data_IF_096685102596
#
_entry.id   IF_096685102596
#
_cell.length_a   1.000
_cell.length_b   1.000
_cell.length_c   1.000
_cell.angle_alpha   90.00
_cell.angle_beta   90.00
_cell.angle_gamma   90.00
#
_symmetry.space_group_name_H-M   'P 1'
#
loop_
_entity.id
_entity.type
_entity.pdbx_description
1 polymer ?
#
# COMPACT_ATOMS: atom_id res chain seq x y z
N UNK A 1 29.65 59.81 46.19
CA UNK A 1 29.15 59.91 45.54
C UNK A 1 28.22 59.63 44.81
N UNK A 2 29.12 60.32 43.25
CA UNK A 2 28.60 60.27 42.31
C UNK A 2 28.97 59.07 41.05
N UNK A 3 30.42 58.62 42.11
CA UNK A 3 30.80 57.14 40.89
C UNK A 3 29.89 56.22 41.52
N UNK A 4 29.08 55.70 43.10
CA UNK A 4 28.75 54.75 43.12
C UNK A 4 27.25 54.63 42.20
N UNK A 5 26.94 55.65 41.35
CA UNK A 5 25.59 55.92 40.75
C UNK A 5 26.48 55.51 39.59
N UNK A 6 27.40 55.51 39.04
CA UNK A 6 28.04 55.42 37.19
C UNK A 6 27.93 53.63 37.72
N UNK A 7 28.79 53.64 39.14
CA UNK A 7 28.71 51.66 39.00
C UNK A 7 27.44 51.40 38.45
N UNK A 8 26.37 52.16 39.03
CA UNK A 8 24.89 51.16 39.12
C UNK A 8 24.36 51.37 38.23
N UNK A 9 24.74 52.37 37.44
CA UNK A 9 24.05 52.46 35.63
C UNK A 9 24.83 51.28 34.97
N UNK A 10 26.40 51.27 35.07
CA UNK A 10 26.75 50.26 34.12
C UNK A 10 26.59 48.56 34.22
N UNK A 11 25.68 48.51 35.59
CA UNK A 11 25.70 47.41 36.35
C UNK A 11 24.41 47.01 35.54
N UNK A 12 23.13 47.82 35.46
CA UNK A 12 22.04 48.37 35.45
C UNK A 12 22.20 47.91 33.63
N UNK A 13 23.06 48.90 32.95
CA UNK A 13 23.56 48.20 31.53
C UNK A 13 23.49 47.45 31.12
N UNK A 14 24.73 46.79 31.56
CA UNK A 14 25.05 45.29 31.51
C UNK A 14 24.09 44.34 32.06
N UNK A 15 23.25 44.48 32.37
CA UNK A 15 22.30 43.70 32.98
C UNK A 15 21.05 43.70 31.18
N UNK A 16 20.99 45.08 31.04
CA UNK A 16 19.91 45.13 30.41
C UNK A 16 20.23 44.80 28.44
N UNK A 17 21.48 44.97 28.73
CA UNK A 17 22.30 44.70 27.06
C UNK A 17 21.67 42.79 26.67
N UNK A 18 22.34 42.30 27.40
CA UNK A 18 21.55 40.63 27.01
C UNK A 18 19.94 40.69 27.13
N UNK A 19 19.17 41.18 27.42
CA UNK A 19 17.66 41.33 27.18
C UNK A 19 17.48 42.03 25.76
N UNK A 20 17.93 42.79 25.01
CA UNK A 20 18.26 43.45 23.82
C UNK A 20 18.75 42.33 22.82
N UNK A 21 20.13 42.42 23.52
CA UNK A 21 21.16 41.11 22.49
C UNK A 21 21.15 39.71 22.62
N UNK A 22 20.53 39.32 23.67
CA UNK A 22 21.47 37.97 24.39
C UNK A 22 20.52 36.77 23.70
N UNK A 23 20.03 35.29 24.00
CA UNK A 23 20.09 34.74 23.73
C UNK A 23 18.56 34.15 22.66
N UNK A 24 17.41 35.36 23.16
CA UNK A 24 16.23 35.83 22.02
C UNK A 24 16.19 36.93 20.98
N UNK A 25 17.68 37.13 20.94
CA UNK A 25 17.69 38.53 20.13
C UNK A 25 16.78 38.14 18.61
N UNK A 26 16.35 39.45 18.50
CA UNK A 26 15.22 39.35 16.95
C UNK A 26 16.08 38.95 15.70
N UNK A 27 18.26 39.02 15.75
CA UNK A 27 18.37 38.36 14.75
C UNK A 27 18.51 37.15 14.38
N UNK A 28 18.06 36.06 15.78
CA UNK A 28 18.38 34.63 15.61
C UNK A 28 16.89 34.53 15.29
N UNK A 29 15.52 35.26 14.90
CA UNK A 29 14.52 35.02 15.07
C UNK A 29 14.51 35.09 13.65
N UNK A 30 14.77 35.80 12.75
CA UNK A 30 15.40 36.18 11.61
C UNK A 30 15.95 35.04 10.79
N UNK A 31 17.30 34.71 11.70
CA UNK A 31 17.86 33.52 11.22
C UNK A 31 17.40 32.12 11.04
N UNK A 32 16.44 31.58 12.02
CA UNK A 32 15.95 30.42 12.56
C UNK A 32 14.43 30.71 11.00
N UNK A 33 13.97 31.38 11.28
CA UNK A 33 12.99 31.62 10.22
C UNK A 33 13.35 31.69 8.86
N UNK A 34 14.15 31.98 8.70
CA UNK A 34 15.38 31.47 7.26
C UNK A 34 15.82 29.91 7.07
N UNK A 35 16.13 29.57 8.40
CA UNK A 35 16.53 28.21 8.17
C UNK A 35 15.54 27.35 7.93
N UNK A 36 14.16 27.60 8.71
CA UNK A 36 12.59 26.84 9.04
C UNK A 36 12.03 27.02 7.14
N UNK A 37 12.37 28.73 6.31
CA UNK A 37 12.01 28.51 5.41
C UNK A 37 12.56 27.77 4.49
N UNK A 38 13.99 27.60 4.13
CA UNK A 38 13.79 27.09 3.41
C UNK A 38 14.20 25.13 3.05
N UNK A 39 13.79 25.10 4.63
CA UNK A 39 14.29 23.46 4.69
C UNK A 39 12.43 23.05 4.62
N UNK A 40 11.04 23.79 4.33
CA UNK A 40 9.93 23.67 3.89
C UNK A 40 10.33 23.51 2.46
N UNK A 41 10.67 24.34 1.85
CA UNK A 41 10.85 24.04 0.11
C UNK A 41 11.51 23.31 -0.44
N UNK A 42 12.05 22.73 0.37
CA UNK A 42 13.01 21.55 0.06
C UNK A 42 12.45 20.43 0.42
N UNK A 43 11.76 20.13 1.79
CA UNK A 43 10.88 19.07 1.93
C UNK A 43 9.61 18.76 1.32
N UNK A 44 9.04 20.04 0.78
CA UNK A 44 7.75 19.96 -0.50
C UNK A 44 8.04 19.45 -1.65
N UNK A 45 9.22 19.92 -2.41
CA UNK A 45 9.95 19.07 -2.96
C UNK A 45 9.82 17.74 -3.21
N UNK A 46 10.78 17.57 -1.99
CA UNK A 46 10.88 15.68 -1.66
C UNK A 46 9.52 14.79 -1.31
N UNK A 47 8.65 15.90 -1.00
CA UNK A 47 7.10 15.30 -1.30
C UNK A 47 6.56 14.93 -2.22
N UNK A 48 6.55 15.90 -3.35
CA UNK A 48 6.14 15.72 -4.21
C UNK A 48 6.73 14.78 -5.09
N UNK A 49 8.08 14.18 -4.75
CA UNK A 49 8.81 12.91 -5.63
C UNK A 49 8.81 11.79 -5.38
N UNK A 50 7.93 11.69 -3.46
CA UNK A 50 8.16 10.92 -3.16
C UNK A 50 6.59 10.40 -3.52
N UNK A 51 5.30 11.33 -4.03
CA UNK A 51 3.96 11.29 -4.64
C UNK A 51 4.35 10.31 -5.32
N UNK A 52 5.03 11.18 -6.90
CA UNK A 52 4.59 10.64 -8.42
C UNK A 52 5.21 9.25 -8.29
N UNK A 53 6.70 9.07 -7.06
CA UNK A 53 7.37 7.66 -6.91
C UNK A 53 6.43 6.55 -6.79
N UNK A 54 5.77 6.75 -5.75
CA UNK A 54 4.64 5.72 -5.30
C UNK A 54 3.25 6.21 -5.96
N UNK A 55 3.14 6.84 -6.63
CA UNK A 55 1.97 6.53 -8.01
C UNK A 55 2.72 5.55 -8.90
N UNK A 56 3.95 5.81 -9.62
CA UNK A 56 4.67 4.74 -10.37
C UNK A 56 4.35 3.28 -9.69
N UNK A 57 4.89 3.09 -8.68
CA UNK A 57 5.35 1.66 -7.79
C UNK A 57 3.96 1.10 -7.49
N UNK A 58 2.45 1.60 -7.55
CA UNK A 58 1.18 1.29 -7.42
C UNK A 58 0.87 0.89 -8.87
N UNK A 59 0.78 2.17 -10.24
CA UNK A 59 0.70 1.29 -11.42
C UNK A 59 1.36 0.52 -11.98
N UNK A 60 3.04 0.24 -11.72
CA UNK A 60 3.45 -1.36 -11.94
C UNK A 60 2.96 -2.13 -11.58
N UNK A 61 2.68 -2.14 -9.65
CA UNK A 61 1.73 -3.07 -9.40
C UNK A 61 0.29 -3.47 -9.74
N UNK A 62 -0.41 -3.05 -10.25
CA UNK A 62 -1.91 -3.08 -10.52
C UNK A 62 -1.60 -2.92 -12.23
N UNK A 63 -0.50 -3.17 -12.77
CA UNK A 63 -0.60 -2.91 -14.11
C UNK A 63 -0.03 -4.42 -14.74
N UNK A 64 0.25 -5.19 -13.62
CA UNK A 64 0.55 -6.69 -13.64
C UNK A 64 -0.69 -7.67 -13.46
N UNK A 65 -1.39 -6.61 -12.42
CA UNK A 65 -2.67 -7.61 -12.09
C UNK A 65 -3.74 -7.58 -13.21
N UNK A 66 -3.74 -6.54 -13.82
CA UNK A 66 -4.66 -6.21 -15.20
C UNK A 66 -4.30 -7.00 -15.91
N UNK A 67 -2.84 -6.89 -16.86
CA UNK A 67 -2.59 -8.00 -17.21
C UNK A 67 -2.47 -9.62 -17.12
N UNK A 68 -2.43 -9.94 -15.81
CA UNK A 68 -2.79 -11.42 -15.34
C UNK A 68 -4.31 -11.46 -15.34
N UNK A 69 -4.92 -10.79 -15.10
CA UNK A 69 -6.75 -10.63 -15.08
C UNK A 69 -7.24 -11.17 -16.89
N UNK A 70 -6.34 -10.33 -17.59
CA UNK A 70 -6.66 -10.46 -19.24
C UNK A 70 -6.48 -11.32 -19.73
N UNK A 71 -5.31 -11.98 -18.71
CA UNK A 71 -4.33 -13.75 -19.57
C UNK A 71 -5.27 -14.56 -19.30
N UNK A 72 -5.92 -14.74 -18.03
CA UNK A 72 -6.84 -15.59 -17.44
C UNK A 72 -8.47 -15.50 -18.36
N UNK A 73 -8.68 -14.09 -18.28
CA UNK A 73 -10.04 -14.41 -18.69
C UNK A 73 -10.17 -14.16 -19.95
N UNK A 74 -9.57 -13.92 -21.19
CA UNK A 74 -9.50 -13.90 -22.57
C UNK A 74 -8.82 -14.98 -22.67
N UNK A 75 -7.53 -15.47 -22.74
CA UNK A 75 -6.51 -16.45 -23.48
C UNK A 75 -6.97 -17.95 -22.59
N UNK A 76 -7.44 -17.94 -21.46
CA UNK A 76 -7.28 -19.11 -20.52
C UNK A 76 -5.99 -19.21 -19.83
N UNK A 77 -5.04 -18.40 -20.05
CA UNK A 77 -3.57 -18.63 -19.44
C UNK A 77 -3.53 -19.38 -18.09
N UNK A 78 -3.16 -19.97 -17.49
CA UNK A 78 -2.15 -20.45 -16.07
C UNK A 78 -0.99 -20.13 -16.09
N UNK A 79 -0.48 -19.69 -15.22
CA UNK A 79 1.00 -20.08 -14.77
C UNK A 79 1.20 -21.42 -14.43
N UNK A 80 2.52 -21.44 -14.66
CA UNK A 80 3.59 -23.15 -14.86
C UNK A 80 3.40 -23.69 -13.64
N UNK A 81 3.52 -23.02 -12.29
CA UNK A 81 3.08 -23.64 -11.09
C UNK A 81 2.03 -24.02 -10.25
N UNK A 82 0.47 -23.28 -10.95
CA UNK A 82 -0.82 -23.05 -10.48
C UNK A 82 -1.75 -24.29 -10.98
N UNK A 83 -2.45 -25.21 -10.42
CA UNK A 83 -3.59 -25.54 -10.20
C UNK A 83 -4.98 -24.82 -10.39
N UNK A 84 -5.06 -24.88 -11.86
CA UNK A 84 -6.70 -24.44 -11.64
C UNK A 84 -7.73 -25.58 -11.55
N UNK A 85 -8.67 -24.79 -10.64
CA UNK A 85 -10.38 -25.80 -10.60
C UNK A 85 -11.33 -24.90 -10.88
N UNK A 86 -12.15 -25.50 -11.58
CA UNK A 86 -13.09 -24.77 -12.44
C UNK A 86 -14.87 -25.40 -11.68
N UNK A 87 -15.12 -24.72 -10.59
CA UNK A 87 -16.44 -25.11 -10.24
C UNK A 87 -17.45 -25.05 -10.76
N UNK A 88 -18.13 -26.46 -11.58
CA UNK A 88 -19.34 -25.98 -12.12
C UNK A 88 -20.00 -26.00 -11.21
N UNK A 89 -20.97 -25.49 -11.20
CA UNK A 89 -22.73 -25.64 -10.49
C UNK A 89 -23.46 -26.37 -11.48
N UNK A 90 -23.33 -27.67 -10.74
CA UNK A 90 -24.33 -28.36 -11.29
C UNK A 90 -25.63 -28.30 -11.34
N UNK A 91 -26.05 -28.16 -12.38
CA UNK A 91 -27.29 -27.81 -12.99
C UNK A 91 -28.00 -28.76 -12.58
N UNK A 92 -29.18 -28.40 -11.44
CA UNK A 92 -29.90 -29.21 -10.47
C UNK A 92 -30.28 -30.06 -11.65
N UNK A 93 -30.45 -31.62 -11.12
CA UNK A 93 -30.79 -32.51 -11.26
C UNK A 93 -32.06 -32.70 -12.06
N UNK A 94 -31.85 -32.48 -13.59
CA UNK A 94 -33.42 -32.94 -14.33
C UNK A 94 -33.42 -34.77 -14.20
N UNK A 95 -34.69 -34.73 -13.08
CA UNK A 95 -34.99 -36.01 -13.15
C UNK A 95 -35.41 -36.46 -14.58
N UNK A 96 -34.72 -37.94 -14.71
CA UNK A 96 -35.23 -39.29 -15.03
C UNK A 96 -35.12 -39.12 -17.02
N UNK A 97 -34.19 -39.62 -16.84
CA UNK A 97 -34.12 -41.04 -18.47
C UNK A 97 -32.74 -41.97 -17.94
N UNK A 98 -33.67 -42.78 -17.24
CA UNK A 98 -32.66 -44.36 -17.26
C UNK A 98 -32.38 -44.87 -18.22
N UNK A 99 -31.51 -44.98 -18.26
CA UNK A 99 -31.02 -46.35 -20.02
C UNK A 99 -31.31 -47.48 -18.66
N UNK A 100 -32.35 -48.58 -18.79
CA UNK A 100 -32.95 -49.78 -18.70
C UNK A 100 -31.47 -50.84 -19.01
N UNK A 101 -30.83 -50.49 -18.70
CA UNK A 101 -29.61 -52.26 -18.64
C UNK A 101 -30.45 -53.33 -18.00
N UNK A 102 -31.37 -53.82 -18.98
CA UNK A 102 -31.79 -55.30 -18.35
C UNK A 102 -30.55 -56.42 -18.81
N UNK A 103 -29.87 -56.75 -17.96
CA UNK A 103 -29.25 -58.01 -18.23
C UNK A 103 -28.98 -58.72 -16.67
N UNK A 104 -30.08 -59.39 -17.04
CA UNK A 104 -30.46 -60.76 -16.39
C UNK A 104 -31.11 -61.99 -16.81
N UNK A 105 -30.32 -62.83 -17.70
CA UNK A 105 -30.86 -64.60 -17.54
C UNK A 105 -30.72 -65.37 -18.29
N UNK A 106 -29.61 -65.53 -18.40
CA UNK A 106 -29.72 -67.09 -19.50
C UNK A 106 -30.32 -68.17 -19.64
N UNK A 107 -31.16 -69.12 -20.41
CA UNK A 107 -31.89 -69.85 -20.01
C UNK A 107 -31.59 -71.16 -19.59
N UNK A 108 -31.49 -71.48 -18.67
CA UNK A 108 -31.61 -73.57 -18.17
C UNK A 108 -30.98 -74.48 -18.96
N UNK A 109 -30.41 -75.20 -18.33
CA UNK A 109 -29.60 -76.67 -18.66
C UNK A 109 -30.88 -77.06 -18.81
N UNK A 110 -30.85 -77.85 -20.12
CA UNK A 110 -31.85 -78.74 -20.43
C UNK A 110 -30.93 -80.25 -20.25
N UNK A 111 -30.97 -80.96 -18.98
CA UNK A 111 -30.33 -82.48 -18.87
C UNK A 111 -31.25 -83.59 -19.61
N UNK A 112 -30.86 -84.14 -20.28
CA UNK A 112 -31.01 -85.84 -20.07
C UNK A 112 -31.85 -86.13 -21.09
N UNK A 113 -31.30 -86.49 -22.56
CA UNK A 113 -32.30 -87.32 -23.71
C UNK A 113 -32.27 -88.72 -22.89
N UNK A 114 -33.29 -89.20 -22.80
CA UNK A 114 -33.11 -90.58 -24.31
C UNK A 114 -34.13 -90.01 -25.42
#
# INVERSE_FOLDING_TARGET
MRWLTLIFVVLIAALQYPLWLGKGSWLRVWEVDRESTQQKEVNLKLRARNASLDAEVRDLKQGYDAIEERARSELGMIKRDEIFFQVLEESKPAARAQPEVEKKASPQVESAKP
#
